data_IF_487065408553
#
_entry.id   IF_487065408553
#
_cell.length_a   1.000
_cell.length_b   1.000
_cell.length_c   1.000
_cell.angle_alpha   90.00
_cell.angle_beta   90.00
_cell.angle_gamma   90.00
#
_symmetry.space_group_name_H-M   'P 1'
#
loop_
_entity.id
_entity.type
_entity.pdbx_description
1 polymer ?
#
# COMPACT_ATOMS: atom_id res chain seq x y z
N UNK A 1 22.11 -4.29 -0.18
CA UNK A 1 21.48 -5.46 -1.28
C UNK A 1 21.45 -4.25 -2.11
N UNK A 2 22.37 -5.37 -3.75
CA UNK A 2 22.72 -4.77 -5.41
C UNK A 2 21.05 -4.23 -5.51
N UNK A 3 20.72 -2.96 -5.95
CA UNK A 3 19.83 -3.04 -6.83
C UNK A 3 19.20 -3.25 -8.24
N UNK A 4 18.31 -3.85 -8.40
CA UNK A 4 17.58 -4.93 -9.49
C UNK A 4 17.55 -3.52 -10.64
N UNK A 5 17.92 -4.11 -11.63
CA UNK A 5 18.18 -3.06 -12.88
C UNK A 5 17.12 -2.36 -13.20
N UNK A 6 15.79 -2.95 -13.15
CA UNK A 6 14.31 -1.84 -13.43
C UNK A 6 14.09 -0.64 -12.07
N UNK A 7 14.94 -0.81 -11.13
CA UNK A 7 14.81 -0.18 -9.34
C UNK A 7 16.41 0.48 -9.91
N UNK A 8 17.29 0.69 -10.91
CA UNK A 8 18.34 1.93 -10.88
C UNK A 8 17.70 2.65 -12.18
N UNK A 9 17.16 1.94 -13.22
CA UNK A 9 16.34 3.03 -14.21
C UNK A 9 14.75 3.68 -13.75
N UNK A 10 14.78 3.12 -13.08
CA UNK A 10 13.20 3.91 -11.94
C UNK A 10 14.00 4.93 -11.71
N UNK A 11 15.37 5.23 -10.61
CA UNK A 11 15.60 6.24 -9.37
C UNK A 11 16.54 7.06 -10.93
N UNK A 12 16.92 6.62 -11.91
CA UNK A 12 17.68 7.27 -13.15
C UNK A 12 16.66 8.52 -13.70
N UNK A 13 15.17 7.67 -13.93
CA UNK A 13 14.00 8.19 -14.24
C UNK A 13 13.38 9.33 -13.35
N UNK A 14 13.94 9.12 -11.81
CA UNK A 14 13.08 9.79 -11.21
C UNK A 14 13.87 11.28 -10.58
N UNK A 15 15.54 11.11 -10.84
CA UNK A 15 16.49 12.30 -11.06
C UNK A 15 16.54 12.78 -11.89
N UNK A 16 15.82 12.59 -13.02
CA UNK A 16 15.05 13.54 -14.07
C UNK A 16 13.67 14.08 -14.37
N UNK A 17 13.63 13.50 -13.30
CA UNK A 17 11.90 14.40 -13.05
C UNK A 17 11.41 14.74 -11.83
N UNK A 18 10.89 15.88 -11.51
CA UNK A 18 10.38 16.30 -10.24
C UNK A 18 9.01 15.89 -9.88
N UNK A 19 8.28 15.16 -10.83
CA UNK A 19 7.25 14.82 -10.25
C UNK A 19 6.90 13.17 -11.54
N UNK A 20 5.94 12.13 -10.77
CA UNK A 20 5.66 11.30 -12.54
C UNK A 20 5.29 10.36 -11.51
N UNK A 21 4.89 9.30 -12.31
CA UNK A 21 4.04 7.64 -11.78
C UNK A 21 4.78 7.04 -12.29
N UNK A 22 5.36 6.13 -11.10
CA UNK A 22 6.42 4.86 -11.11
C UNK A 22 5.45 3.67 -11.04
N UNK A 23 5.12 2.50 -12.12
CA UNK A 23 4.44 1.81 -12.15
C UNK A 23 5.29 0.57 -12.26
N UNK A 24 4.86 -0.34 -11.09
CA UNK A 24 5.76 -1.13 -10.68
C UNK A 24 5.13 -2.46 -9.91
N UNK A 25 5.41 -3.56 -10.56
CA UNK A 25 4.32 -4.41 -10.02
C UNK A 25 4.67 -4.76 -8.40
N UNK A 26 3.93 -5.31 -7.93
CA UNK A 26 4.03 -5.93 -6.21
C UNK A 26 4.84 -6.92 -6.62
N UNK A 27 5.93 -6.90 -5.05
CA UNK A 27 7.32 -7.68 -4.99
C UNK A 27 8.41 -6.92 -6.09
N UNK A 28 8.11 -6.16 -7.02
CA UNK A 28 8.88 -5.35 -7.76
C UNK A 28 9.81 -4.77 -6.82
N UNK A 29 9.74 -4.31 -5.96
CA UNK A 29 10.86 -3.55 -4.74
C UNK A 29 10.45 -1.76 -5.07
N UNK A 30 9.32 -1.08 -5.29
CA UNK A 30 8.72 -0.12 -4.96
C UNK A 30 9.54 0.70 -3.58
N UNK A 31 9.22 0.10 -2.76
CA UNK A 31 9.69 0.70 -1.22
C UNK A 31 11.12 0.99 -1.19
N UNK A 32 12.33 0.25 -1.80
CA UNK A 32 13.45 0.39 -2.25
C UNK A 32 14.13 1.38 -3.31
N UNK A 33 13.29 1.54 -3.78
CA UNK A 33 13.45 3.06 -5.17
C UNK A 33 13.02 4.36 -4.14
N UNK A 34 11.93 4.17 -3.18
CA UNK A 34 11.78 5.25 -2.40
C UNK A 34 12.86 5.87 -1.13
N UNK A 35 13.51 4.27 -0.94
CA UNK A 35 14.41 4.82 0.03
C UNK A 35 15.64 5.46 -0.45
N UNK A 36 16.16 4.62 -1.51
CA UNK A 36 17.28 5.14 -2.10
C UNK A 36 17.26 6.55 -2.88
N UNK A 37 15.99 7.17 -3.51
CA UNK A 37 15.82 8.14 -3.70
C UNK A 37 15.94 9.33 -2.44
N UNK A 38 15.48 8.81 -1.34
CA UNK A 38 15.20 9.17 0.10
C UNK A 38 16.61 9.97 0.83
N UNK A 39 17.79 9.35 0.44
CA UNK A 39 19.12 9.15 0.29
C UNK A 39 19.41 10.51 0.50
N UNK A 40 18.67 11.57 -0.39
CA UNK A 40 19.15 12.60 -0.82
C UNK A 40 18.69 13.69 -0.07
N UNK A 41 18.00 13.59 1.51
CA UNK A 41 17.83 13.93 2.35
C UNK A 41 16.70 15.36 2.26
N UNK A 42 16.57 16.15 3.08
CA UNK A 42 15.63 17.36 3.32
C UNK A 42 14.49 16.42 4.38
N UNK A 43 13.30 17.52 3.98
CA UNK A 43 11.81 17.02 4.42
C UNK A 43 11.36 16.05 3.09
N UNK A 44 10.94 14.72 3.88
CA UNK A 44 10.37 13.41 2.77
C UNK A 44 9.00 13.02 3.77
N UNK A 45 8.37 13.24 2.62
CA UNK A 45 6.98 12.34 3.09
C UNK A 45 6.50 11.17 2.56
N UNK A 46 6.02 10.45 3.14
CA UNK A 46 5.94 8.94 3.30
C UNK A 46 3.80 8.59 3.07
N UNK A 47 3.53 8.68 2.11
CA UNK A 47 1.99 8.47 2.32
C UNK A 47 1.82 7.03 1.74
N UNK A 48 1.14 6.16 3.01
CA UNK A 48 0.94 5.33 2.90
C UNK A 48 -0.64 5.02 2.76
N UNK A 49 -1.56 3.98 2.93
CA UNK A 49 -2.81 3.59 2.30
C UNK A 49 -3.21 3.04 4.36
N UNK A 50 -2.27 2.86 4.78
CA UNK A 50 -2.83 2.31 6.21
C UNK A 50 -2.08 2.84 7.50
N UNK A 51 -2.52 2.52 8.33
CA UNK A 51 -1.49 3.00 9.64
C UNK A 51 -0.66 1.99 9.79
N UNK A 52 -0.93 0.49 9.48
CA UNK A 52 0.12 -0.70 9.71
C UNK A 52 1.63 -0.57 8.65
N UNK A 53 0.69 0.14 7.38
CA UNK A 53 1.68 0.15 6.05
C UNK A 53 2.62 1.36 6.09
N UNK A 54 2.40 2.50 6.60
CA UNK A 54 2.99 3.66 7.31
C UNK A 54 4.21 3.41 8.43
N UNK A 55 3.44 2.21 9.42
CA UNK A 55 4.31 1.89 10.70
C UNK A 55 5.71 0.96 9.63
N UNK A 56 5.58 -0.04 9.06
CA UNK A 56 6.09 -1.00 7.60
C UNK A 56 7.29 -0.30 7.11
N UNK A 57 7.12 1.11 6.47
CA UNK A 57 7.27 1.43 5.58
C UNK A 57 8.50 2.16 6.52
N UNK A 58 8.30 2.79 7.96
CA UNK A 58 9.43 3.76 8.62
C UNK A 58 10.24 2.52 8.94
N UNK A 59 9.54 1.10 9.44
CA UNK A 59 10.83 0.30 9.53
C UNK A 59 11.47 0.05 8.54
N UNK A 60 11.36 0.03 7.28
CA UNK A 60 12.66 -0.54 6.09
C UNK A 60 12.81 0.76 5.90
N UNK A 61 12.65 2.09 5.76
CA UNK A 61 13.38 2.69 5.94
C UNK A 61 14.31 3.41 6.86
N UNK A 62 14.25 2.79 8.04
CA UNK A 62 15.11 3.10 9.67
C UNK A 62 16.17 1.22 9.19
N UNK A 63 16.03 0.99 8.79
CA UNK A 63 17.02 -0.26 8.68
C UNK A 63 18.17 0.11 7.66
N UNK A 64 17.98 1.15 7.07
CA UNK A 64 19.17 1.43 5.57
C UNK A 64 19.17 3.02 5.84
N UNK A 65 18.78 4.07 6.60
CA UNK A 65 18.60 5.24 6.06
C UNK A 65 19.30 5.34 7.56
N UNK A 66 20.41 5.90 7.79
CA UNK A 66 21.24 6.68 9.11
C UNK A 66 20.89 8.39 9.28
N UNK A 67 20.90 8.49 10.77
CA UNK A 67 20.78 10.40 10.97
C UNK A 67 19.37 10.86 10.35
N UNK A 68 18.32 10.14 10.39
CA UNK A 68 17.55 10.74 9.85
C UNK A 68 16.32 10.73 11.45
N UNK A 69 15.40 12.02 11.59
CA UNK A 69 14.71 12.13 12.54
C UNK A 69 12.92 11.70 11.67
N UNK A 70 12.57 10.82 12.65
CA UNK A 70 11.30 10.35 12.28
C UNK A 70 9.92 10.74 13.05
N UNK A 71 9.00 11.63 12.23
CA UNK A 71 7.38 11.20 12.90
C UNK A 71 6.28 10.65 11.95
N UNK A 72 5.72 10.11 12.88
CA UNK A 72 4.30 9.50 12.16
C UNK A 72 2.89 10.70 12.54
N UNK A 73 2.60 10.66 11.53
CA UNK A 73 1.22 11.83 11.40
C UNK A 73 0.04 10.49 10.86
N UNK A 74 -0.24 10.34 11.66
CA UNK A 74 -1.61 9.43 12.40
C UNK A 74 -2.11 9.16 13.50
N UNK A 75 -3.79 8.64 13.87
CA UNK A 75 -4.02 8.00 14.92
C UNK A 75 -3.86 6.92 15.45
N UNK A 76 -2.61 6.11 14.89
CA UNK A 76 -2.54 5.01 15.51
C UNK A 76 -1.23 5.17 16.56
N UNK A 77 -1.31 3.83 17.56
CA UNK A 77 0.36 4.01 18.28
C UNK A 77 1.53 3.24 17.36
N UNK A 78 2.55 3.88 17.99
CA UNK A 78 3.98 4.49 17.32
C UNK A 78 4.98 4.30 18.31
N UNK A 79 5.94 3.66 18.29
CA UNK A 79 6.89 3.99 18.91
C UNK A 79 7.98 5.20 18.90
N UNK A 80 7.28 5.71 17.74
CA UNK A 80 8.14 6.71 17.34
C UNK A 80 7.52 8.42 17.34
N UNK A 81 7.96 9.57 17.46
CA UNK A 81 7.62 10.74 17.79
C UNK A 81 5.63 10.75 17.03
N UNK A 82 5.42 11.38 17.72
CA UNK A 82 3.82 11.17 16.88
C UNK A 82 2.70 12.10 17.17
N UNK A 83 2.02 13.13 15.83
CA UNK A 83 1.15 14.40 16.54
C UNK A 83 0.31 14.55 15.01
N UNK A 84 -0.93 14.46 15.30
CA UNK A 84 -2.04 14.80 14.20
C UNK A 84 -2.07 16.73 13.95
N UNK A 85 -1.49 17.29 15.40
CA UNK A 85 -1.66 18.50 15.10
C UNK A 85 -0.95 19.40 14.70
N UNK A 86 -1.21 20.33 13.05
CA UNK A 86 -0.58 21.05 12.56
C UNK A 86 0.86 21.80 13.08
N UNK A 87 0.58 22.45 14.76
CA UNK A 87 1.48 23.19 14.64
C UNK A 87 2.47 22.44 15.68
N UNK A 88 2.20 20.99 16.32
CA UNK A 88 3.57 19.89 16.49
C UNK A 88 4.15 19.16 15.20
N UNK A 89 3.88 19.84 13.99
CA UNK A 89 4.10 18.78 12.81
C UNK A 89 5.33 20.13 12.47
N UNK A 90 4.65 21.45 12.28
CA UNK A 90 5.65 22.51 11.79
C UNK A 90 6.53 22.88 13.39
N UNK A 91 6.44 22.61 14.33
CA UNK A 91 7.22 22.99 15.23
C UNK A 91 8.71 22.00 14.86
N UNK A 92 8.08 20.98 15.06
CA UNK A 92 9.18 19.41 14.64
C UNK A 92 10.28 19.57 13.51
N UNK A 93 9.28 20.04 12.27
CA UNK A 93 9.96 20.29 10.91
C UNK A 93 10.87 21.21 10.98
N UNK A 94 10.54 22.23 11.45
CA UNK A 94 11.46 23.90 11.48
C UNK A 94 12.50 23.22 12.49
N UNK A 95 12.35 22.76 14.02
CA UNK A 95 13.29 22.41 14.31
C UNK A 95 14.64 21.22 13.93
N UNK A 96 14.13 20.30 13.21
CA UNK A 96 14.92 19.81 12.61
C UNK A 96 16.15 20.34 11.42
N UNK A 97 15.25 21.09 10.61
CA UNK A 97 15.87 22.09 9.82
C UNK A 97 16.76 22.78 10.05
N UNK A 98 16.46 23.18 11.56
CA UNK A 98 17.27 24.57 11.91
C UNK A 98 18.82 23.74 12.51
N UNK A 99 18.95 22.43 12.82
CA UNK A 99 19.73 21.61 13.09
C UNK A 99 20.41 20.92 12.06
N UNK A 100 20.12 21.10 10.85
CA UNK A 100 21.03 20.43 9.60
C UNK A 100 20.32 18.86 9.42
N UNK A 101 19.11 18.52 10.40
CA UNK A 101 18.80 17.56 10.37
C UNK A 101 17.74 17.02 9.09
N UNK A 102 17.49 15.76 8.48
CA UNK A 102 16.94 15.33 7.45
C UNK A 102 15.53 14.83 7.92
N UNK A 103 14.28 15.30 7.89
CA UNK A 103 12.84 14.62 8.04
C UNK A 103 12.75 13.76 7.79
N UNK A 104 11.56 12.81 8.17
CA UNK A 104 11.05 11.37 7.20
C UNK A 104 9.61 11.74 8.38
N UNK A 105 8.31 12.15 7.54
CA UNK A 105 7.37 12.26 8.05
C UNK A 105 6.39 10.57 6.99
N UNK A 106 5.71 9.99 8.18
CA UNK A 106 4.85 8.60 7.54
C UNK A 106 3.47 9.37 8.17
N UNK A 107 2.68 9.61 6.91
CA UNK A 107 1.35 9.48 7.08
C UNK A 107 0.68 8.72 6.45
N UNK A 108 -0.70 8.40 6.68
CA UNK A 108 -1.86 7.89 6.12
C UNK A 108 -2.45 9.21 4.79
N UNK A 109 -3.27 8.56 3.58
CA UNK A 109 -4.05 9.04 3.32
C UNK A 109 -5.35 10.26 3.69
N UNK A 110 -5.47 9.39 4.78
CA UNK A 110 -6.31 9.76 5.67
C UNK A 110 -5.87 11.25 6.64
N UNK A 111 -4.51 11.05 6.81
CA UNK A 111 -4.08 12.18 7.67
C UNK A 111 -3.08 13.26 6.91
N UNK A 112 -2.86 13.00 5.67
CA UNK A 112 -1.92 13.74 4.79
C UNK A 112 -2.80 15.26 4.85
N UNK A 113 -3.79 15.65 5.13
CA UNK A 113 -4.10 17.05 4.82
C UNK A 113 -4.11 17.62 6.65
N UNK A 114 -3.36 16.40 7.56
CA UNK A 114 -2.80 17.47 8.69
C UNK A 114 -1.10 17.91 8.36
N UNK A 115 -0.69 17.38 7.33
CA UNK A 115 0.58 17.56 6.91
C UNK A 115 0.49 18.36 6.15
N UNK A 116 -0.14 18.94 5.30
CA UNK A 116 -0.70 19.80 4.39
C UNK A 116 -0.96 20.97 5.34
N UNK A 117 -2.08 21.51 6.27
CA UNK A 117 -2.30 22.27 7.22
C UNK A 117 -1.15 23.00 8.02
N UNK A 118 -0.32 22.01 8.47
CA UNK A 118 1.27 22.48 8.81
C UNK A 118 1.82 23.44 8.25
N UNK A 119 1.76 23.30 6.77
CA UNK A 119 2.19 25.00 6.13
C UNK A 119 3.96 24.43 5.74
N UNK A 120 4.45 23.08 6.56
CA UNK A 120 5.83 23.00 6.51
C UNK A 120 6.52 22.92 4.76
N UNK A 121 7.26 23.40 4.35
CA UNK A 121 8.28 23.05 3.05
C UNK A 121 8.34 21.50 2.93
N UNK A 122 7.86 21.03 2.16
CA UNK A 122 8.25 19.28 1.74
C UNK A 122 9.53 19.78 0.17
N UNK A 123 10.21 18.83 0.77
CA UNK A 123 11.04 18.98 -0.64
C UNK A 123 11.12 17.52 -1.55
N UNK A 124 10.46 16.53 -0.81
CA UNK A 124 10.14 15.24 -1.18
C UNK A 124 8.82 14.18 -0.64
N UNK A 125 7.96 14.04 -1.94
CA UNK A 125 6.83 12.96 -1.13
C UNK A 125 6.51 12.04 -1.89
N UNK A 126 6.19 10.79 -1.27
CA UNK A 126 6.26 9.63 -2.36
C UNK A 126 4.56 9.29 -1.35
N UNK A 127 3.71 8.78 -2.76
CA UNK A 127 2.81 8.36 -2.35
C UNK A 127 2.50 6.92 -2.62
N UNK A 128 2.73 6.34 -1.71
CA UNK A 128 2.68 4.46 -1.68
C UNK A 128 1.31 3.68 -2.01
N UNK A 129 1.17 3.00 -3.16
CA UNK A 129 -0.60 2.52 -3.46
C UNK A 129 -1.16 3.60 -4.00
N UNK A 130 -0.41 4.28 -4.54
CA UNK A 130 -1.12 5.73 -5.30
C UNK A 130 -2.56 5.87 -6.57
N UNK A 131 -3.38 4.25 -6.69
CA UNK A 131 -4.56 4.08 -6.56
C UNK A 131 -5.41 4.56 -5.49
N UNK A 132 -4.90 4.70 -4.15
CA UNK A 132 -6.17 5.26 -3.55
C UNK A 132 -5.94 6.76 -3.61
N UNK A 133 -5.19 7.26 -3.55
CA UNK A 133 -5.01 9.00 -3.90
C UNK A 133 -6.16 9.29 -4.85
N UNK A 134 -7.19 8.78 -5.49
CA UNK A 134 -7.88 9.09 -6.47
C UNK A 134 -9.53 9.18 -5.59
N UNK A 135 -9.47 8.66 -4.53
CA UNK A 135 -10.67 8.73 -3.55
C UNK A 135 -10.50 10.38 -3.55
N UNK A 136 -12.35 10.71 -3.29
CA UNK A 136 -12.71 11.85 -3.26
C UNK A 136 -12.24 12.46 -1.82
N UNK A 137 -12.37 11.68 -0.86
CA UNK A 137 -11.56 12.32 0.52
C UNK A 137 -9.92 12.21 0.51
N UNK A 138 -9.15 11.81 -0.35
CA UNK A 138 -8.08 12.19 -0.23
C UNK A 138 -7.07 12.93 -1.38
N UNK A 139 -8.31 13.04 -2.22
CA UNK A 139 -7.79 13.59 -3.07
C UNK A 139 -7.41 14.90 -3.61
N UNK A 140 -7.90 15.67 -2.62
CA UNK A 140 -7.50 17.05 -2.60
C UNK A 140 -6.11 17.66 -2.26
N UNK A 141 -5.98 16.76 -0.94
CA UNK A 141 -4.47 16.96 -0.54
C UNK A 141 -3.74 16.46 -1.35
N UNK A 142 -4.03 15.17 -1.73
CA UNK A 142 -2.83 14.27 -3.36
C UNK A 142 -2.94 15.71 -4.54
N UNK A 143 -4.06 16.77 -4.68
CA UNK A 143 -4.22 17.21 -5.68
C UNK A 143 -3.27 18.67 -5.41
N UNK A 144 -2.80 19.04 -4.29
CA UNK A 144 -2.15 19.89 -3.27
C UNK A 144 -0.56 19.65 -3.60
N UNK A 145 -0.15 18.37 -2.84
CA UNK A 145 1.12 18.45 -3.55
C UNK A 145 1.26 18.38 -5.09
N UNK A 146 1.20 17.43 -5.64
CA UNK A 146 0.88 17.17 -7.05
C UNK A 146 0.69 18.45 -7.51
N UNK A 147 0.51 19.53 -7.22
CA UNK A 147 0.35 20.89 -8.57
C UNK A 147 1.49 21.76 -7.57
N UNK A 148 2.29 21.13 -6.86
CA UNK A 148 3.29 22.56 -6.10
C UNK A 148 3.58 22.53 -5.27
N UNK A 149 2.80 21.64 -3.76
CA UNK A 149 2.83 21.94 -2.25
C UNK A 149 4.27 20.86 -1.91
N UNK A 150 4.55 20.25 -2.85
CA UNK A 150 6.46 19.60 -2.41
C UNK A 150 7.44 20.16 -3.70
N UNK A 151 8.37 20.30 -3.19
CA UNK A 151 9.47 20.07 -4.44
C UNK A 151 9.46 18.88 -5.44
N UNK A 152 9.24 17.81 -4.67
CA UNK A 152 9.37 16.27 -6.53
C UNK A 152 7.87 15.45 -5.35
N UNK A 153 7.31 15.06 -6.06
CA UNK A 153 5.93 13.90 -5.92
C UNK A 153 6.15 12.82 -6.75
N UNK A 154 5.96 11.95 -6.24
CA UNK A 154 6.23 10.91 -7.10
C UNK A 154 5.15 9.89 -6.78
N UNK A 155 4.20 9.03 -7.24
CA UNK A 155 3.41 7.63 -7.01
C UNK A 155 3.64 6.64 -7.87
N UNK A 156 3.42 6.09 -6.51
CA UNK A 156 3.92 4.27 -6.75
C UNK A 156 2.93 3.61 -6.83
N UNK A 157 2.60 2.68 -7.89
CA UNK A 157 1.43 1.58 -7.48
C UNK A 157 1.75 0.33 -8.95
N UNK A 158 0.94 -0.54 -8.27
CA UNK A 158 1.50 -1.86 -9.27
C UNK A 158 -0.08 -1.89 -10.43
N UNK A 159 -1.26 -1.11 -9.99
CA UNK A 159 -2.04 -1.04 -10.99
C UNK A 159 -2.97 0.56 -10.99
N UNK A 160 -2.34 1.40 -11.90
CA UNK A 160 -2.92 2.93 -12.10
C UNK A 160 -4.33 2.71 -12.08
N UNK A 161 -5.05 4.13 -11.73
CA UNK A 161 -6.39 3.74 -11.36
C UNK A 161 -6.97 5.19 -12.33
N UNK A 162 -7.31 4.69 -13.42
CA UNK A 162 -7.16 5.76 -14.72
C UNK A 162 -9.27 6.55 -14.30
N UNK A 163 -9.66 7.27 -14.44
CA UNK A 163 -11.05 7.87 -14.52
C UNK A 163 -11.29 8.12 -16.39
N UNK A 164 -12.51 8.00 -16.65
CA UNK A 164 -12.84 8.14 -18.04
C UNK A 164 -13.70 9.35 -17.81
N UNK A 165 -14.23 9.59 -17.12
CA UNK A 165 -14.99 11.18 -16.86
C UNK A 165 -14.15 11.77 -15.69
N UNK A 166 -14.46 13.83 -16.45
CA UNK A 166 -14.22 14.56 -15.92
C UNK A 166 -14.17 15.02 -14.39
N UNK A 167 -15.51 14.57 -13.92
CA UNK A 167 -16.12 14.44 -12.77
C UNK A 167 -15.25 13.77 -11.32
N UNK A 168 -14.45 12.87 -11.83
CA UNK A 168 -13.74 11.89 -11.10
C UNK A 168 -12.39 11.94 -11.22
N UNK A 169 -11.50 12.12 -9.99
CA UNK A 169 -10.55 11.93 -10.04
C UNK A 169 -10.32 10.68 -10.52
N UNK A 170 -8.73 10.97 -11.16
CA UNK A 170 -8.07 9.39 -11.89
C UNK A 170 -6.43 10.07 -12.29
N UNK A 171 -5.94 8.98 -12.19
CA UNK A 171 -3.85 9.06 -12.11
C UNK A 171 -3.48 9.61 -13.61
N UNK A 172 -4.96 9.20 -14.48
CA UNK A 172 -4.79 10.00 -16.21
C UNK A 172 -4.73 11.85 -16.36
N UNK A 173 -5.22 12.29 -15.06
CA UNK A 173 -4.37 13.54 -14.62
C UNK A 173 -3.11 13.89 -14.78
N UNK A 174 -2.74 14.26 -15.56
CA UNK A 174 -1.05 14.60 -15.76
C UNK A 174 -0.77 15.80 -14.97
N UNK A 175 -2.11 16.86 -14.64
CA UNK A 175 -1.71 18.00 -13.89
C UNK A 175 -1.21 17.44 -12.11
N UNK A 176 -1.76 16.75 -12.13
CA UNK A 176 -1.70 16.34 -10.44
C UNK A 176 -0.57 15.33 -10.61
N UNK A 177 -0.80 14.09 -11.46
CA UNK A 177 0.45 13.13 -11.01
C UNK A 177 1.14 13.19 -12.21
N UNK A 178 1.51 13.72 -13.11
CA UNK A 178 2.54 13.79 -14.08
C UNK A 178 2.57 12.54 -15.26
N UNK A 179 3.63 12.42 -15.82
CA UNK A 179 4.06 11.05 -16.62
C UNK A 179 4.05 10.23 -16.17
N UNK A 180 3.80 9.03 -16.71
CA UNK A 180 4.67 7.50 -16.44
C UNK A 180 5.73 7.47 -16.65
N UNK A 181 6.67 8.08 -16.07
CA UNK A 181 7.96 8.31 -15.84
C UNK A 181 8.85 6.41 -15.73
N UNK A 182 8.26 5.71 -15.50
CA UNK A 182 8.65 4.44 -15.26
C UNK A 182 7.55 3.51 -15.16
N UNK A 183 7.62 2.40 -16.43
CA UNK A 183 6.58 1.43 -16.66
C UNK A 183 7.01 0.11 -16.25
N UNK A 184 7.59 -0.74 -15.66
CA UNK A 184 7.78 -2.14 -15.48
C UNK A 184 6.63 -3.22 -15.32
N UNK A 185 6.41 -4.19 -16.96
CA UNK A 185 5.49 -4.94 -16.92
C UNK A 185 5.52 -6.08 -15.92
N UNK A 186 4.93 -7.00 -15.32
CA UNK A 186 4.90 -7.80 -14.23
C UNK A 186 5.91 -9.20 -15.27
N UNK A 187 5.24 -9.56 -16.34
CA UNK A 187 6.06 -10.72 -17.49
C UNK A 187 7.79 -10.30 -17.28
N UNK A 188 8.23 -8.78 -17.33
CA UNK A 188 9.66 -8.62 -17.43
C UNK A 188 10.10 -9.52 -16.32
N UNK A 189 9.41 -9.29 -14.89
CA UNK A 189 10.34 -9.77 -13.76
C UNK A 189 10.04 -10.83 -13.23
N UNK A 190 8.85 -11.61 -14.17
CA UNK A 190 8.91 -12.94 -13.62
C UNK A 190 10.66 -13.43 -14.54
N UNK A 191 10.46 -13.29 -16.06
CA UNK A 191 11.27 -13.62 -16.60
C UNK A 191 12.91 -13.66 -15.82
N UNK A 192 12.86 -12.26 -15.49
CA UNK A 192 14.14 -12.20 -14.92
C UNK A 192 14.42 -12.62 -13.51
N UNK A 193 13.04 -13.61 -12.89
CA UNK A 193 13.15 -14.75 -11.79
C UNK A 193 12.86 -13.84 -10.54
N UNK A 194 12.63 -12.34 -10.28
CA UNK A 194 12.24 -11.43 -9.20
C UNK A 194 11.21 -11.44 -8.49
N UNK A 195 10.05 -11.59 -9.57
CA UNK A 195 8.86 -12.94 -9.16
C UNK A 195 8.41 -13.47 -9.55
N UNK A 196 7.34 -15.07 -8.82
CA UNK A 196 7.26 -15.91 -9.33
C UNK A 196 5.79 -15.39 -10.56
N UNK A 197 5.51 -16.31 -11.16
CA UNK A 197 4.10 -16.13 -12.32
C UNK A 197 3.47 -16.37 -11.41
N UNK A 198 1.63 -15.95 -10.86
CA UNK A 198 0.83 -16.53 -10.81
C UNK A 198 0.09 -17.52 -11.23
N UNK A 199 -0.25 -18.51 -10.58
CA UNK A 199 -0.71 -19.48 -10.80
C UNK A 199 -2.03 -19.65 -10.53
N UNK A 200 -3.04 -18.91 -11.72
CA UNK A 200 -4.80 -18.55 -11.26
C UNK A 200 -5.33 -19.97 -11.93
N UNK A 201 -6.05 -20.16 -11.21
CA UNK A 201 -7.68 -21.34 -11.50
C UNK A 201 -8.78 -20.20 -11.17
N UNK A 202 -9.40 -20.47 -11.94
CA UNK A 202 -11.28 -20.12 -11.87
C UNK A 202 -12.47 -21.18 -12.12
N UNK A 203 -12.65 -20.96 -10.76
CA UNK A 203 -13.96 -21.83 -10.71
C UNK A 203 -14.97 -20.97 -10.70
N UNK A 204 -16.11 -21.94 -11.12
CA UNK A 204 -17.68 -21.42 -12.02
C UNK A 204 -18.10 -21.98 -10.71
N UNK A 205 -18.86 -21.52 -9.91
CA UNK A 205 -19.77 -21.64 -8.49
C UNK A 205 -20.78 -21.72 -10.09
N UNK A 206 -21.48 -23.28 -9.43
CA UNK A 206 -23.04 -23.89 -9.88
C UNK A 206 -24.03 -23.00 -9.22
N UNK A 207 -25.32 -23.41 -9.80
CA UNK A 207 -26.54 -22.71 -9.65
C UNK A 207 -26.82 -23.68 -8.39
N UNK A 208 -27.40 -22.68 -7.12
CA UNK A 208 -27.74 -23.74 -5.97
C UNK A 208 -28.98 -24.48 -6.24
N UNK A 209 -29.08 -26.12 -5.74
CA UNK A 209 -30.25 -26.76 -6.32
C UNK A 209 -31.60 -26.11 -4.66
N UNK A 210 -32.60 -26.44 -4.77
CA UNK A 210 -33.20 -25.88 -3.82
C UNK A 210 -33.25 -26.26 -2.35
N UNK A 211 -32.58 -27.20 -2.08
CA UNK A 211 -32.72 -27.61 -0.74
C UNK A 211 -30.88 -27.78 -0.25
N UNK A 212 -29.76 -26.66 -0.93
CA UNK A 212 -28.38 -26.43 -0.78
C UNK A 212 -28.18 -24.89 -0.10
N UNK A 213 -27.65 -25.13 0.91
CA UNK A 213 -26.78 -23.86 1.45
C UNK A 213 -25.74 -23.71 0.73
N UNK A 214 -25.64 -22.32 0.73
CA UNK A 214 -24.36 -21.45 0.20
C UNK A 214 -23.36 -21.86 0.22
N UNK A 215 -23.26 -21.73 1.99
CA UNK A 215 -21.97 -21.82 2.01
C UNK A 215 -21.39 -23.17 2.85
N UNK A 216 -22.47 -24.60 2.46
CA UNK A 216 -21.58 -25.38 2.10
C UNK A 216 -20.83 -25.80 0.35
N UNK A 217 -21.78 -25.28 -0.49
CA UNK A 217 -21.03 -25.28 -1.92
C UNK A 217 -20.18 -25.02 -2.02
N UNK A 218 -19.85 -23.63 -1.20
CA UNK A 218 -18.42 -22.48 -1.59
C UNK A 218 -17.71 -23.38 -0.58
N UNK A 219 -17.82 -24.53 0.93
CA UNK A 219 -16.78 -24.98 1.22
C UNK A 219 -15.82 -26.10 0.33
N UNK A 220 -17.50 -26.97 -0.40
CA UNK A 220 -16.70 -28.21 -1.37
C UNK A 220 -16.15 -27.01 -2.04
N UNK A 221 -15.94 -26.00 -2.72
CA UNK A 221 -15.18 -25.72 -3.81
C UNK A 221 -14.06 -25.36 -3.59
N UNK A 222 -13.97 -24.33 -2.38
CA UNK A 222 -12.69 -24.32 -1.73
C UNK A 222 -11.49 -25.70 -0.84
N UNK A 223 -12.02 -26.45 -0.55
CA UNK A 223 -11.76 -27.80 -0.22
C UNK A 223 -11.31 -28.50 -1.32
N UNK A 224 -11.90 -28.50 -2.58
CA UNK A 224 -11.38 -28.97 -4.06
C UNK A 224 -10.54 -28.03 -4.58
N UNK A 225 -10.21 -26.80 -4.41
CA UNK A 225 -9.35 -26.09 -4.82
C UNK A 225 -7.91 -26.07 -3.94
N UNK A 226 -7.98 -26.22 -2.46
CA UNK A 226 -6.54 -26.48 -1.55
C UNK A 226 -6.34 -28.22 -1.68
N UNK A 227 -7.11 -29.09 -1.77
CA UNK A 227 -6.65 -30.43 -2.67
C UNK A 227 -5.90 -30.46 -4.06
N UNK A 228 -6.60 -29.54 -5.06
CA UNK A 228 -6.00 -29.61 -6.01
C UNK A 228 -4.33 -28.96 -6.29
N UNK A 229 -4.06 -27.63 -5.58
CA UNK A 229 -2.93 -26.85 -5.33
C UNK A 229 -2.23 -27.34 -4.61
N UNK A 230 -2.22 -28.05 -3.73
CA UNK A 230 -1.18 -29.06 -2.61
C UNK A 230 -0.58 -27.80 -1.84
N UNK A 231 -0.85 -27.05 -1.20
CA UNK A 231 -0.28 -25.54 -0.59
C UNK A 231 -0.26 -25.72 0.68
N UNK A 232 0.75 -25.23 1.30
CA UNK A 232 1.22 -25.14 3.11
C UNK A 232 0.51 -24.40 3.58
N UNK A 233 -0.05 -23.11 2.98
CA UNK A 233 -0.94 -22.34 3.70
C UNK A 233 -1.83 -21.37 2.32
N UNK A 234 -2.84 -21.16 3.10
CA UNK A 234 -3.98 -20.73 2.44
C UNK A 234 -4.75 -19.47 2.79
N UNK A 235 -4.52 -18.54 2.05
CA UNK A 235 -5.53 -16.83 2.05
C UNK A 235 -6.61 -16.96 1.62
N UNK A 236 -7.88 -16.80 2.31
CA UNK A 236 -9.06 -16.96 2.00
C UNK A 236 -9.71 -15.60 2.31
N UNK A 237 -10.00 -14.92 1.24
CA UNK A 237 -10.61 -13.61 1.43
C UNK A 237 -12.18 -13.34 0.62
N UNK A 238 -13.05 -13.40 2.03
CA UNK A 238 -14.32 -13.20 2.03
C UNK A 238 -14.89 -11.94 1.27
N UNK A 239 -15.68 -11.75 0.65
CA UNK A 239 -16.33 -10.81 0.90
C UNK A 239 -17.23 -9.68 1.45
N UNK A 240 -17.54 -10.76 2.63
CA UNK A 240 -17.73 -10.74 3.96
C UNK A 240 -18.06 -10.83 4.96
N UNK A 241 -18.59 -10.67 5.99
CA UNK A 241 -18.42 -11.15 7.42
C UNK A 241 -19.57 -11.86 7.31
N UNK A 242 -20.88 -11.77 7.31
CA UNK A 242 -21.50 -13.04 7.07
C UNK A 242 -21.30 -13.99 6.15
N UNK A 243 -20.61 -14.14 5.40
CA UNK A 243 -20.24 -15.45 4.19
C UNK A 243 -18.68 -15.84 5.16
N UNK A 244 -18.29 -15.41 6.04
CA UNK A 244 -17.15 -16.09 6.56
C UNK A 244 -17.86 -16.71 8.23
N UNK A 245 -18.99 -16.10 8.49
CA UNK A 245 -19.93 -16.62 9.42
C UNK A 245 -20.67 -17.48 8.75
N UNK A 246 -21.06 -17.59 7.99
CA UNK A 246 -21.90 -18.73 7.11
C UNK A 246 -20.81 -20.19 6.36
N UNK A 247 -19.70 -19.47 6.26
CA UNK A 247 -18.63 -20.60 5.98
C UNK A 247 -17.99 -21.49 7.21
N UNK A 248 -17.98 -20.65 8.66
CA UNK A 248 -17.70 -21.69 9.94
C UNK A 248 -18.78 -21.98 10.45
N UNK A 249 -20.42 -21.81 10.21
CA UNK A 249 -21.67 -22.35 11.40
C UNK A 249 -22.02 -23.11 10.49
N UNK A 250 -21.94 -23.15 9.04
CA UNK A 250 -23.20 -23.59 8.41
C UNK A 250 -22.51 -24.82 7.31
N UNK A 251 -21.16 -24.76 7.44
CA UNK A 251 -20.67 -26.01 6.71
C UNK A 251 -19.85 -26.27 7.38
N UNK A 252 -19.37 -27.88 6.77
CA UNK A 252 -18.39 -28.72 7.57
C UNK A 252 -16.60 -28.14 6.96
N UNK A 253 -16.98 -26.93 6.66
CA UNK A 253 -15.57 -26.47 6.34
C UNK A 253 -14.39 -26.54 7.15
N UNK A 254 -14.55 -26.02 8.63
CA UNK A 254 -13.63 -26.11 9.51
C UNK A 254 -12.88 -27.39 10.04
N UNK A 255 -14.04 -28.26 9.80
CA UNK A 255 -13.53 -29.52 10.15
C UNK A 255 -12.70 -30.30 9.19
N UNK A 256 -13.46 -29.93 7.53
CA UNK A 256 -12.17 -30.62 6.83
C UNK A 256 -11.12 -30.13 6.18
N UNK A 257 -11.21 -28.74 6.99
CA UNK A 257 -9.49 -28.16 6.92
C UNK A 257 -8.97 -28.40 7.94
N UNK A 258 -9.17 -29.13 9.21
CA UNK A 258 -8.97 -29.96 10.51
C UNK A 258 -8.23 -31.10 9.98
N UNK A 259 -9.34 -31.99 9.51
CA UNK A 259 -8.75 -33.35 9.17
C UNK A 259 -7.66 -33.33 7.81
N UNK A 260 -7.34 -32.33 7.37
CA UNK A 260 -5.89 -32.10 5.94
C UNK A 260 -5.12 -31.80 7.21
N UNK A 261 -4.72 -31.40 8.32
CA UNK A 261 -4.14 -31.02 9.54
C UNK A 261 -4.01 -29.42 9.27
N UNK A 262 -4.55 -28.85 8.28
CA UNK A 262 -4.58 -27.19 8.54
C UNK A 262 -4.90 -26.43 9.74
N UNK A 263 -4.49 -25.73 10.68
CA UNK A 263 -4.81 -24.99 11.91
C UNK A 263 -5.39 -23.51 11.09
N UNK A 264 -6.47 -22.86 11.82
CA UNK A 264 -7.07 -22.03 11.15
C UNK A 264 -7.46 -20.78 11.71
N UNK A 265 -7.44 -19.66 11.30
CA UNK A 265 -7.77 -18.47 12.36
C UNK A 265 -8.74 -17.57 11.28
N UNK A 266 -9.99 -16.91 11.73
CA UNK A 266 -10.50 -15.35 11.15
C UNK A 266 -10.22 -14.29 11.38
N UNK A 267 -9.86 -13.59 10.76
CA UNK A 267 -9.68 -11.88 11.06
C UNK A 267 -10.97 -11.20 10.28
N UNK A 268 -11.41 -10.27 11.05
CA UNK A 268 -12.43 -9.38 10.67
C UNK A 268 -12.19 -7.77 11.56
N UNK A 269 -13.04 -7.08 11.07
CA UNK A 269 -13.10 -5.88 11.84
C UNK A 269 -13.53 -5.76 13.29
N UNK A 270 -14.05 -6.84 13.92
CA UNK A 270 -14.33 -7.30 14.58
C UNK A 270 -13.35 -8.44 15.66
N UNK A 271 -12.31 -8.39 14.76
CA UNK A 271 -11.45 -9.53 16.02
C UNK A 271 -10.92 -9.28 17.10
N UNK A 272 -10.41 -8.08 17.28
CA UNK A 272 -9.97 -7.00 18.23
C UNK A 272 -10.41 -6.81 19.25
N UNK A 273 -12.26 -6.79 19.48
CA UNK A 273 -13.13 -6.74 20.43
C UNK A 273 -13.53 -8.14 21.35
N UNK A 274 -12.96 -9.27 20.63
CA UNK A 274 -13.21 -10.78 21.62
C UNK A 274 -11.84 -11.26 22.05
N UNK A 275 -10.58 -10.24 22.44
CA UNK A 275 -9.89 -10.19 23.25
C UNK A 275 -9.76 -9.91 24.80
#
# INVERSE_FOLDING_TARGET
MPLRPHQTDALDSMANHTKGQIIVPTGGGKTMCMIEDAKRGGTIVVVAPRILLAQQLSSEFLEILDDVSVMHVHSGETPHYSSTKADDIADWTLFNRLFGKNSLIFTTYHSLHRVQESGIPVDTIYFDEAHNSVNKNFFPSTKFYGTGGAGRCFFFTATPKHSLTVQKAGMNDREVYGDVIINVPAPKLVDQGYILPPKVEVYKSRLLKKDEIYAEVESEHMIDAIDRLEVDKVLICAKSTKQIIGLLSQSDFCYELSVRGYSWMTITSRTGAII
#
